data_IF_214771035446
#
_entry.id   IF_214771035446
#
_cell.length_a   1.000
_cell.length_b   1.000
_cell.length_c   1.000
_cell.angle_alpha   90.00
_cell.angle_beta   90.00
_cell.angle_gamma   90.00
#
_symmetry.space_group_name_H-M   'P 1'
#
loop_
_entity.id
_entity.type
_entity.pdbx_description
1 polymer ?
#
# COMPACT_ATOMS: atom_id res chain seq x y z
N UNK A 1 13.55 -7.27 21.83
CA UNK A 1 13.79 -7.45 20.26
C UNK A 1 12.57 -7.59 19.91
N UNK A 2 11.75 -6.94 18.69
CA UNK A 2 10.59 -6.96 18.50
C UNK A 2 10.29 -7.77 16.68
N UNK A 3 9.75 -8.54 17.39
CA UNK A 3 9.34 -9.24 15.76
C UNK A 3 8.08 -9.10 14.93
N UNK A 4 8.72 -9.19 13.79
CA UNK A 4 7.69 -8.56 12.76
C UNK A 4 7.40 -9.95 11.74
N UNK A 5 6.06 -10.58 11.41
CA UNK A 5 5.90 -11.17 10.17
C UNK A 5 5.41 -10.56 9.16
N UNK A 6 5.90 -11.31 8.19
CA UNK A 6 5.71 -10.96 6.75
C UNK A 6 5.82 -12.03 6.00
N UNK A 7 5.39 -11.64 4.52
CA UNK A 7 5.34 -12.65 3.59
C UNK A 7 6.19 -12.89 3.04
N UNK A 8 6.74 -14.10 2.54
CA UNK A 8 8.31 -14.75 2.28
C UNK A 8 8.36 -14.53 0.67
N UNK A 9 7.49 -13.95 -0.11
CA UNK A 9 7.37 -13.36 -1.52
C UNK A 9 5.85 -13.14 -2.34
N UNK A 10 6.52 -12.51 -3.34
CA UNK A 10 5.53 -11.64 -3.82
C UNK A 10 5.14 -10.31 -3.18
N UNK A 11 4.32 -9.32 -3.93
CA UNK A 11 4.11 -7.71 -4.50
C UNK A 11 4.30 -7.61 -2.65
N UNK A 12 3.08 -7.74 -1.85
CA UNK A 12 3.49 -7.44 -0.15
C UNK A 12 4.73 -7.54 0.21
N UNK A 13 5.70 -8.39 -0.12
CA UNK A 13 7.31 -8.72 0.69
C UNK A 13 8.29 -7.91 0.10
N UNK A 14 7.99 -7.86 -1.47
CA UNK A 14 8.83 -6.54 -1.88
C UNK A 14 8.53 -5.22 -1.68
N UNK A 15 7.13 -5.16 -1.35
CA UNK A 15 6.55 -3.51 -1.15
C UNK A 15 6.87 -3.28 1.01
N UNK A 16 6.98 -4.46 1.09
CA UNK A 16 7.78 -3.86 2.67
C UNK A 16 8.68 -4.14 2.95
N UNK A 17 9.59 -4.83 2.37
CA UNK A 17 10.97 -5.06 2.43
C UNK A 17 11.85 -3.72 2.20
N UNK A 18 11.22 -2.61 0.98
CA UNK A 18 11.12 -1.85 0.08
C UNK A 18 11.15 -0.83 1.49
N UNK A 19 9.93 -0.63 2.16
CA UNK A 19 9.41 0.04 3.08
C UNK A 19 10.53 -0.18 4.78
N UNK A 20 10.85 -1.24 4.80
CA UNK A 20 11.96 -1.43 5.57
C UNK A 20 13.42 -0.22 5.43
N UNK A 21 13.99 -0.82 4.34
CA UNK A 21 14.87 -0.38 4.08
C UNK A 21 15.53 1.35 3.99
N UNK A 22 13.85 1.73 3.28
CA UNK A 22 13.89 3.22 2.97
C UNK A 22 13.55 3.94 4.52
N UNK A 23 13.36 3.16 5.34
CA UNK A 23 12.82 3.50 6.79
C UNK A 23 14.60 3.69 7.66
N UNK A 24 15.46 3.24 6.85
CA UNK A 24 16.98 2.57 7.27
C UNK A 24 17.07 1.47 8.14
N UNK A 25 16.32 0.39 8.04
CA UNK A 25 15.98 -0.83 8.94
C UNK A 25 16.80 -2.00 7.82
N UNK A 26 17.87 -2.56 7.99
CA UNK A 26 18.53 -3.12 7.50
C UNK A 26 18.49 -4.68 7.78
N UNK A 27 17.96 -5.43 6.99
CA UNK A 27 17.46 -6.70 7.03
C UNK A 27 17.97 -7.21 5.88
N UNK A 28 19.16 -8.88 6.43
CA UNK A 28 19.98 -9.11 4.93
C UNK A 28 18.74 -10.56 4.77
N UNK A 29 18.37 -10.12 3.82
CA UNK A 29 17.62 -11.40 2.79
C UNK A 29 18.26 -12.71 2.35
N UNK A 30 18.01 -13.43 3.32
CA UNK A 30 18.55 -15.21 3.25
C UNK A 30 17.68 -16.23 2.68
N UNK A 31 17.55 -16.76 1.29
CA UNK A 31 16.82 -17.84 0.75
C UNK A 31 16.32 -18.67 1.43
N UNK A 32 17.28 -18.94 2.69
CA UNK A 32 16.89 -20.53 3.57
C UNK A 32 16.66 -20.35 5.05
N UNK A 33 16.75 -18.83 5.27
CA UNK A 33 16.55 -18.95 6.92
C UNK A 33 15.21 -18.04 6.50
N UNK A 34 14.26 -18.50 8.05
CA UNK A 34 12.49 -17.99 8.40
C UNK A 34 12.69 -16.74 9.06
N UNK A 35 13.47 -16.53 9.69
CA UNK A 35 13.90 -15.67 11.04
C UNK A 35 15.11 -15.19 11.04
N UNK A 36 15.39 -13.84 10.55
CA UNK A 36 16.06 -12.85 10.50
C UNK A 36 16.29 -11.85 11.10
N UNK A 37 17.66 -11.18 11.43
CA UNK A 37 17.77 -10.23 12.62
C UNK A 37 18.21 -9.11 11.57
N UNK A 38 17.78 -7.84 11.89
CA UNK A 38 18.13 -6.80 11.62
C UNK A 38 19.06 -5.86 12.17
N UNK A 39 20.67 -5.43 11.36
CA UNK A 39 21.96 -5.20 11.71
C UNK A 39 21.99 -4.09 12.19
N UNK A 40 20.76 -3.18 12.68
CA UNK A 40 21.27 -1.91 12.87
C UNK A 40 19.68 -1.41 13.71
N UNK A 41 18.74 -2.14 13.99
CA UNK A 41 17.65 -1.83 14.19
C UNK A 41 16.96 -3.30 15.37
N UNK A 42 16.29 -3.11 16.52
CA UNK A 42 15.88 -4.25 17.39
C UNK A 42 14.79 -4.54 17.05
N UNK A 43 14.31 -5.78 15.50
CA UNK A 43 14.19 -6.10 14.65
C UNK A 43 14.52 -7.42 14.88
N UNK A 44 13.48 -8.14 14.71
CA UNK A 44 13.76 -9.60 13.78
C UNK A 44 12.62 -10.31 12.81
N UNK A 45 13.08 -10.24 11.76
CA UNK A 45 11.62 -10.54 10.38
C UNK A 45 11.58 -12.64 10.45
N UNK A 46 10.14 -12.57 10.71
CA UNK A 46 9.97 -13.61 10.24
C UNK A 46 9.01 -14.50 9.14
N UNK A 47 9.59 -14.83 8.47
CA UNK A 47 9.01 -14.86 7.09
C UNK A 47 8.23 -16.35 7.09
N UNK A 48 6.67 -15.89 6.48
CA UNK A 48 5.68 -16.63 6.71
C UNK A 48 5.06 -17.00 5.30
N UNK A 49 3.99 -17.46 5.18
CA UNK A 49 3.03 -17.47 4.28
C UNK A 49 2.09 -16.47 4.57
N UNK A 50 1.09 -15.97 3.87
CA UNK A 50 0.25 -14.39 3.89
C UNK A 50 -0.41 -15.22 4.86
N UNK A 51 -1.66 -16.11 4.63
CA UNK A 51 -2.43 -17.07 5.10
C UNK A 51 -2.02 -17.43 7.10
N UNK A 52 -0.72 -17.42 7.08
CA UNK A 52 -0.11 -17.41 8.56
C UNK A 52 0.06 -16.50 9.70
N UNK A 53 0.28 -15.48 8.85
CA UNK A 53 0.62 -14.21 9.52
C UNK A 53 -0.43 -13.73 10.26
N UNK A 54 -1.58 -13.39 10.39
CA UNK A 54 -2.85 -13.53 11.13
C UNK A 54 -2.89 -14.33 12.63
N UNK A 55 -3.08 -15.35 12.36
CA UNK A 55 -2.74 -16.56 13.78
C UNK A 55 -1.41 -16.10 14.29
N UNK A 56 -0.33 -16.02 13.56
CA UNK A 56 1.08 -15.73 14.20
C UNK A 56 1.10 -14.59 15.10
N UNK A 57 0.62 -13.34 14.81
CA UNK A 57 -0.09 -12.37 15.40
C UNK A 57 -0.49 -12.58 16.95
N UNK A 58 -1.54 -13.33 16.55
CA UNK A 58 -3.28 -13.43 17.89
C UNK A 58 -2.42 -14.00 18.70
N UNK A 59 -1.61 -15.44 18.39
CA UNK A 59 -1.05 -16.04 19.38
C UNK A 59 0.32 -15.64 19.72
N UNK A 60 0.62 -14.43 19.58
CA UNK A 60 2.15 -13.80 19.98
C UNK A 60 3.68 -14.54 19.36
N UNK A 61 3.03 -15.38 18.88
CA UNK A 61 4.77 -15.91 17.93
C UNK A 61 5.34 -14.62 17.26
N UNK A 62 4.80 -13.71 16.54
CA UNK A 62 5.02 -12.82 16.52
C UNK A 62 4.66 -11.35 17.10
N UNK A 63 5.23 -10.45 17.31
CA UNK A 63 4.63 -9.19 17.74
C UNK A 63 3.81 -8.20 16.77
N UNK A 64 4.13 -8.30 15.87
CA UNK A 64 3.40 -7.50 14.78
C UNK A 64 3.53 -8.38 13.33
N UNK A 65 2.52 -7.81 12.34
CA UNK A 65 2.92 -8.84 11.06
C UNK A 65 2.25 -7.74 10.07
N UNK A 66 2.89 -7.81 8.80
CA UNK A 66 2.46 -7.13 7.78
C UNK A 66 1.65 -8.63 6.78
N UNK A 67 0.09 -7.87 6.42
CA UNK A 67 -0.66 -8.87 5.68
C UNK A 67 -1.41 -7.96 4.76
N UNK A 68 -2.32 -8.45 4.25
CA UNK A 68 -3.27 -7.52 3.44
C UNK A 68 -5.09 -7.92 4.17
N UNK A 69 -5.27 -6.57 3.72
CA UNK A 69 -6.71 -6.25 4.48
C UNK A 69 -7.93 -7.54 4.39
N UNK A 70 -7.36 -7.89 2.86
CA UNK A 70 -8.69 -9.07 2.85
C UNK A 70 -8.04 -10.33 3.92
N UNK A 71 -7.27 -10.51 3.82
CA UNK A 71 -6.33 -11.81 4.44
C UNK A 71 -6.67 -11.68 5.89
N UNK A 72 -6.70 -10.45 6.65
CA UNK A 72 -6.70 -10.55 8.01
C UNK A 72 -8.22 -10.51 8.82
N UNK A 73 -9.13 -10.07 7.32
CA UNK A 73 -10.52 -9.93 7.71
C UNK A 73 -11.02 -11.49 7.43
N UNK A 74 -10.51 -11.92 6.65
CA UNK A 74 -10.96 -13.75 5.98
C UNK A 74 -10.58 -14.43 7.39
N UNK A 75 -9.70 -14.31 7.97
CA UNK A 75 -9.33 -15.30 9.04
C UNK A 75 -10.20 -15.10 9.90
N UNK A 76 -10.26 -13.63 10.23
CA UNK A 76 -11.25 -13.12 11.64
C UNK A 76 -10.22 -13.19 13.14
N UNK A 77 -8.74 -13.52 12.87
CA UNK A 77 -7.86 -13.62 14.11
C UNK A 77 -8.06 -12.46 14.97
N UNK A 78 -7.42 -13.13 16.20
CA UNK A 78 -7.91 -11.38 16.94
C UNK A 78 -6.08 -10.56 17.33
N UNK A 79 -6.46 -9.82 16.80
CA UNK A 79 -5.10 -8.79 16.54
C UNK A 79 -5.56 -7.23 15.73
N UNK A 80 -4.39 -6.63 16.94
CA UNK A 80 -5.07 -4.91 16.46
C UNK A 80 -4.55 -4.33 15.06
N UNK A 81 -5.17 -3.19 14.53
CA UNK A 81 -4.51 -2.84 13.32
C UNK A 81 -4.14 -1.74 13.61
N UNK A 82 -2.54 -1.83 13.67
CA UNK A 82 -2.15 -0.93 14.24
C UNK A 82 -2.22 0.45 13.12
N UNK A 83 -2.00 0.53 12.16
CA UNK A 83 -1.51 1.07 10.34
C UNK A 83 -1.91 1.15 9.24
N UNK A 84 -2.63 1.21 8.37
CA UNK A 84 -2.93 0.93 7.05
C UNK A 84 -1.29 1.53 6.07
N UNK A 85 -0.93 0.92 5.86
CA UNK A 85 0.63 0.85 5.68
C UNK A 85 0.82 1.80 3.43
N UNK A 86 -0.67 1.84 3.05
CA UNK A 86 -0.64 2.65 1.84
C UNK A 86 -0.15 2.18 0.38
N UNK A 87 0.12 0.65 0.40
CA UNK A 87 0.69 0.08 -0.63
C UNK A 87 -0.03 -1.41 -0.63
N UNK A 88 0.23 -2.05 -1.50
CA UNK A 88 -0.24 -3.30 -2.09
C UNK A 88 -1.49 -3.01 -2.02
N UNK A 89 -2.25 -2.16 -3.28
CA UNK A 89 -3.60 -2.11 -3.17
C UNK A 89 -4.30 -2.66 -3.71
N UNK A 90 -5.11 -3.84 -3.93
CA UNK A 90 -6.28 -4.27 -4.31
C UNK A 90 -7.90 -4.23 -4.00
N UNK A 91 -8.19 -5.05 -4.65
CA UNK A 91 -9.70 -5.25 -4.06
C UNK A 91 -10.28 -6.61 -4.74
N UNK A 92 -11.36 -7.06 -3.50
CA UNK A 92 -11.94 -8.38 -3.76
C UNK A 92 -13.34 -7.93 -4.53
N UNK A 93 -13.54 -8.69 -5.51
CA UNK A 93 -14.29 -8.93 -6.52
C UNK A 93 -15.30 -9.87 -6.77
N UNK A 94 -16.22 -9.91 -7.62
CA UNK A 94 -17.12 -11.07 -8.12
C UNK A 94 -16.95 -10.54 -9.44
N UNK A 95 -16.47 -11.87 -10.04
CA UNK A 95 -16.52 -11.75 -11.56
C UNK A 95 -17.07 -12.98 -12.18
N UNK A 96 -18.08 -12.85 -13.57
CA UNK A 96 -18.50 -13.97 -14.04
C UNK A 96 -17.77 -13.99 -15.81
N UNK A 97 -18.60 -15.23 -16.78
CA UNK A 97 -17.74 -15.24 -18.05
C UNK A 97 -18.53 -13.73 -18.91
N UNK A 98 -17.66 -12.94 -19.40
CA UNK A 98 -18.02 -11.90 -20.23
C UNK A 98 -19.38 -12.31 -20.93
N UNK A 99 -19.69 -13.52 -21.86
CA UNK A 99 -21.28 -13.64 -22.28
C UNK A 99 -22.45 -13.52 -21.60
N UNK A 100 -22.13 -13.33 -19.80
CA UNK A 100 -23.21 -13.38 -19.11
C UNK A 100 -23.78 -12.07 -19.64
N UNK A 101 -25.06 -12.03 -19.20
CA UNK A 101 -25.96 -10.54 -19.09
C UNK A 101 -26.24 -10.65 -17.58
N UNK A 102 -25.28 -9.64 -17.06
CA UNK A 102 -25.32 -9.05 -15.70
C UNK A 102 -26.48 -8.40 -15.33
N UNK A 103 -27.74 -8.61 -14.38
CA UNK A 103 -27.93 -7.31 -14.39
C UNK A 103 -28.32 -7.44 -12.71
N UNK A 104 -27.00 -7.45 -11.84
CA UNK A 104 -27.16 -7.30 -10.54
C UNK A 104 -26.99 -8.43 -9.96
N UNK A 105 -26.25 -8.55 -8.56
CA UNK A 105 -26.20 -9.83 -7.46
C UNK A 105 -27.15 -10.80 -7.16
N UNK A 106 -28.47 -10.32 -7.42
CA UNK A 106 -28.89 -11.50 -7.38
C UNK A 106 -29.17 -12.45 -8.37
N UNK A 107 -28.32 -12.07 -9.19
CA UNK A 107 -27.99 -12.99 -10.48
C UNK A 107 -27.33 -14.15 -9.95
N UNK A 108 -26.77 -14.21 -8.83
CA UNK A 108 -26.05 -15.03 -8.20
C UNK A 108 -27.20 -16.49 -7.56
N UNK A 109 -28.29 -16.01 -6.68
CA UNK A 109 -29.17 -16.98 -6.55
C UNK A 109 -28.60 -18.29 -7.02
N UNK A 110 -29.06 -19.66 -6.54
CA UNK A 110 -28.45 -20.84 -6.85
C UNK A 110 -27.62 -21.12 -7.68
N UNK A 111 -26.33 -20.32 -7.70
CA UNK A 111 -25.31 -20.05 -8.48
C UNK A 111 -24.15 -21.00 -7.44
N UNK A 112 -23.06 -20.87 -8.47
CA UNK A 112 -21.49 -21.55 -7.62
C UNK A 112 -20.55 -20.80 -7.67
N UNK A 113 -20.05 -20.07 -6.72
CA UNK A 113 -19.12 -19.10 -6.92
C UNK A 113 -17.59 -20.03 -6.02
N UNK A 114 -16.66 -20.00 -7.01
CA UNK A 114 -15.26 -20.62 -6.23
C UNK A 114 -14.61 -19.30 -5.85
N UNK A 115 -13.71 -19.42 -4.75
CA UNK A 115 -13.07 -17.87 -3.70
C UNK A 115 -11.99 -18.55 -2.97
N UNK A 116 -11.16 -18.17 -2.39
CA UNK A 116 -10.35 -18.46 -1.88
C UNK A 116 -10.60 -17.49 -0.24
N UNK A 117 -11.41 -16.42 -0.57
CA UNK A 117 -12.39 -15.97 1.06
C UNK A 117 -13.61 -16.24 0.95
N UNK A 118 -13.94 -17.14 1.70
CA UNK A 118 -15.41 -17.80 1.97
C UNK A 118 -15.92 -17.23 2.95
N UNK A 119 -15.07 -16.78 3.80
CA UNK A 119 -15.82 -16.08 5.16
C UNK A 119 -16.44 -14.92 4.10
N UNK A 120 -15.20 -13.68 3.70
CA UNK A 120 -15.77 -12.48 3.51
C UNK A 120 -17.07 -12.56 2.23
N UNK A 121 -16.91 -13.57 1.50
CA UNK A 121 -18.10 -13.41 0.62
C UNK A 121 -19.49 -14.04 1.10
N UNK A 122 -19.25 -14.95 2.20
CA UNK A 122 -20.70 -15.30 2.81
C UNK A 122 -21.06 -14.13 3.55
N UNK A 123 -20.77 -13.41 4.23
CA UNK A 123 -21.21 -11.81 4.95
C UNK A 123 -21.74 -11.62 3.36
N UNK A 124 -20.90 -11.22 2.84
CA UNK A 124 -21.60 -10.00 1.63
C UNK A 124 -22.82 -10.62 1.19
N UNK A 125 -22.68 -11.82 0.45
CA UNK A 125 -24.09 -12.39 0.04
C UNK A 125 -25.50 -12.58 0.98
N UNK A 126 -25.33 -12.87 2.45
CA UNK A 126 -25.80 -12.77 3.24
C UNK A 126 -26.48 -11.52 3.79
N UNK A 127 -25.92 -10.16 3.51
CA UNK A 127 -26.05 -8.77 3.46
C UNK A 127 -27.22 -8.34 2.31
N UNK A 128 -26.76 -8.93 1.14
CA UNK A 128 -27.39 -8.77 -0.02
C UNK A 128 -28.74 -9.82 -0.44
N UNK A 129 -28.89 -10.81 0.60
CA UNK A 129 -30.13 -11.50 0.13
C UNK A 129 -30.06 -12.82 -0.31
N UNK A 130 -28.48 -12.86 -0.96
CA UNK A 130 -28.10 -13.55 -1.98
C UNK A 130 -28.00 -14.88 -1.75
N UNK A 131 -28.53 -16.20 -1.80
CA UNK A 131 -28.52 -17.53 -1.63
C UNK A 131 -27.58 -18.28 -2.82
N UNK A 132 -26.20 -19.14 -2.21
CA UNK A 132 -25.42 -19.43 -3.33
C UNK A 132 -24.85 -20.38 -2.83
N UNK A 133 -24.19 -21.57 -3.73
CA UNK A 133 -22.83 -22.54 -3.25
C UNK A 133 -21.87 -21.50 -3.48
N UNK A 134 -20.82 -22.05 -2.10
CA UNK A 134 -19.56 -20.89 -2.07
C UNK A 134 -19.07 -22.66 -2.52
N UNK A 135 -17.91 -22.68 -3.62
CA UNK A 135 -16.20 -23.55 -3.93
C UNK A 135 -15.57 -22.77 -3.29
N UNK A 136 -14.71 -23.51 -2.09
CA UNK A 136 -13.44 -23.23 -1.38
C UNK A 136 -12.03 -23.66 -2.18
N UNK A 137 -11.72 -22.45 -3.36
CA UNK A 137 -10.45 -23.37 -3.38
C UNK A 137 -9.10 -22.46 -3.37
N UNK A 138 -8.11 -23.15 -3.34
CA UNK A 138 -6.77 -22.67 -3.25
C UNK A 138 -5.51 -22.19 -4.30
N UNK A 139 -5.71 -21.07 -4.65
CA UNK A 139 -5.43 -20.76 -6.04
C UNK A 139 -5.82 -20.87 -6.99
N UNK A 140 -5.44 -20.25 -8.26
CA UNK A 140 -6.18 -20.81 -9.97
C UNK A 140 -7.58 -20.35 -9.64
N UNK A 141 -8.27 -19.63 -9.27
CA UNK A 141 -9.88 -19.52 -8.71
C UNK A 141 -10.32 -19.30 -9.90
N UNK A 142 -9.54 -18.01 -11.07
CA UNK A 142 -10.08 -17.52 -12.19
C UNK A 142 -10.55 -18.83 -13.55
N UNK A 143 -9.78 -19.94 -13.45
CA UNK A 143 -10.09 -20.45 -14.63
C UNK A 143 -11.76 -21.89 -14.18
N UNK A 144 -11.82 -21.67 -12.95
CA UNK A 144 -12.74 -22.70 -12.22
C UNK A 144 -14.44 -22.07 -13.39
N UNK A 145 -14.82 -21.37 -13.59
CA UNK A 145 -15.77 -21.15 -14.55
C UNK A 145 -15.12 -21.75 -15.92
N UNK A 146 -14.36 -21.35 -16.46
CA UNK A 146 -13.96 -22.16 -17.94
C UNK A 146 -13.93 -23.89 -17.81
N UNK A 147 -13.55 -24.62 -16.79
CA UNK A 147 -13.58 -25.93 -16.59
C UNK A 147 -14.83 -26.44 -15.92
N UNK A 148 -15.76 -25.55 -15.86
CA UNK A 148 -17.49 -25.81 -15.34
C UNK A 148 -17.46 -26.54 -13.70
N UNK A 149 -16.81 -25.97 -13.28
CA UNK A 149 -16.21 -25.84 -11.34
C UNK A 149 -17.19 -25.14 -10.92
N UNK A 150 -17.46 -23.98 -11.52
CA UNK A 150 -18.35 -22.67 -10.60
C UNK A 150 -18.78 -21.86 -12.01
N UNK A 151 -19.94 -21.12 -11.40
CA UNK A 151 -20.23 -20.30 -12.92
C UNK A 151 -20.09 -18.43 -12.75
N UNK A 152 -19.89 -18.53 -11.13
CA UNK A 152 -18.43 -17.33 -11.48
C UNK A 152 -17.29 -17.42 -9.71
N UNK A 153 -16.59 -16.35 -9.59
CA UNK A 153 -15.56 -16.19 -8.84
C UNK A 153 -15.67 -15.00 -7.79
N UNK A 154 -15.03 -15.36 -6.72
CA UNK A 154 -14.95 -14.66 -5.48
C UNK A 154 -13.24 -13.79 -5.63
N UNK A 155 -12.68 -13.25 -6.39
CA UNK A 155 -11.27 -13.13 -6.00
C UNK A 155 -10.49 -11.73 -6.12
N UNK A 156 -9.73 -12.09 -5.39
CA UNK A 156 -8.37 -10.93 -5.64
C UNK A 156 -8.68 -10.12 -6.84
N UNK A 157 -8.41 -8.66 -7.09
CA UNK A 157 -8.02 -8.52 -8.85
C UNK A 157 -6.90 -6.86 -8.39
N UNK A 158 -6.39 -6.83 -8.97
CA UNK A 158 -5.69 -5.37 -9.43
C UNK A 158 -5.62 -4.87 -9.85
N UNK A 159 -4.95 -5.60 -11.38
CA UNK A 159 -5.69 -4.79 -12.63
C UNK A 159 -6.39 -5.39 -13.20
N UNK A 160 -6.86 -6.39 -13.04
CA UNK A 160 -7.91 -6.92 -13.86
C UNK A 160 -7.34 -8.23 -14.87
N UNK A 161 -6.18 -8.11 -15.23
CA UNK A 161 -5.24 -8.39 -16.50
C UNK A 161 -5.48 -10.07 -16.52
N UNK A 162 -5.37 -10.95 -15.25
CA UNK A 162 -5.86 -12.52 -15.09
C UNK A 162 -7.38 -12.55 -15.45
N UNK A 163 -7.86 -11.81 -14.67
CA UNK A 163 -9.98 -11.69 -15.29
C UNK A 163 -9.83 -11.95 -17.25
N UNK A 164 -9.36 -11.20 -18.06
CA UNK A 164 -9.34 -10.74 -19.07
C UNK A 164 -8.86 -11.84 -19.92
N UNK A 165 -7.40 -12.73 -19.47
CA UNK A 165 -7.13 -13.63 -19.54
C UNK A 165 -7.56 -15.20 -19.50
N UNK A 166 -8.52 -14.97 -18.90
CA UNK A 166 -9.96 -16.41 -18.46
C UNK A 166 -10.93 -16.47 -18.84
N UNK A 167 -11.48 -15.10 -20.24
CA UNK A 167 -12.52 -14.74 -20.16
C UNK A 167 -13.56 -14.34 -19.20
N UNK A 168 -12.97 -13.45 -18.38
CA UNK A 168 -14.00 -13.40 -17.13
C UNK A 168 -14.00 -11.58 -17.04
N UNK A 169 -15.46 -10.87 -16.84
CA UNK A 169 -15.59 -9.81 -16.55
C UNK A 169 -15.54 -9.55 -14.83
N UNK A 170 -15.40 -8.06 -14.26
CA UNK A 170 -15.52 -8.07 -13.35
C UNK A 170 -16.54 -7.16 -13.03
N UNK A 171 -18.02 -7.83 -12.16
CA UNK A 171 -19.01 -7.22 -12.04
C UNK A 171 -19.49 -6.09 -10.82
N UNK A 172 -19.06 -6.83 -9.56
CA UNK A 172 -18.91 -6.38 -8.43
C UNK A 172 -17.92 -6.27 -7.86
N UNK A 173 -17.18 -5.12 -6.88
CA UNK A 173 -16.23 -4.73 -6.38
C UNK A 173 -16.81 -4.71 -4.95
N UNK A 174 -16.50 -5.60 -3.89
CA UNK A 174 -17.08 -6.24 -2.53
C UNK A 174 -16.63 -5.28 -1.57
N UNK A 175 -14.78 -5.54 -1.92
CA UNK A 175 -14.13 -4.73 -0.40
C UNK A 175 -12.81 -4.42 -1.44
N UNK A 176 -12.68 -2.91 -0.44
CA UNK A 176 -11.13 -2.57 -1.21
C UNK A 176 -9.69 -2.66 -0.40
N UNK A 177 -8.79 -3.26 -0.81
CA UNK A 177 -8.13 -4.38 0.05
C UNK A 177 -6.40 -2.93 0.28
N UNK A 178 -5.65 -3.06 1.30
CA UNK A 178 -3.98 -2.46 1.21
C UNK A 178 -3.49 -3.57 2.23
N UNK A 179 -2.45 -3.24 2.18
CA UNK A 179 -1.42 -3.95 3.33
C UNK A 179 -1.56 -3.02 4.26
N UNK A 180 -1.84 -4.13 5.61
CA UNK A 180 -2.00 -3.11 7.07
C UNK A 180 -0.55 -4.07 8.14
N UNK A 181 -0.88 -3.13 8.87
CA UNK A 181 0.50 -3.29 10.32
C UNK A 181 -0.50 -3.46 11.08
N UNK A 182 -0.38 -5.22 11.57
CA UNK A 182 -1.15 -5.48 12.73
C UNK A 182 -0.74 -5.84 13.94
N UNK A 183 -0.84 -6.40 15.08
CA UNK A 183 -0.40 -6.10 16.20
C UNK A 183 -0.96 -7.36 17.26
N UNK A 184 -0.11 -7.87 18.40
CA UNK A 184 -0.50 -8.73 18.89
C UNK A 184 -1.05 -7.50 20.20
N UNK A 185 -2.50 -8.02 21.18
CA UNK A 185 -2.99 -6.92 21.79
C UNK A 185 -1.97 -7.39 23.05
N UNK A 186 -1.48 -8.23 23.58
CA UNK A 186 -0.70 -8.26 24.67
C UNK A 186 0.81 -8.08 24.51
N UNK A 187 0.97 -6.95 23.68
CA UNK A 187 2.97 -6.78 23.63
C UNK A 187 3.13 -6.08 24.83
N UNK A 188 4.63 -6.17 25.24
CA UNK A 188 4.99 -5.27 26.01
C UNK A 188 5.14 -3.79 25.87
N UNK A 189 5.42 -3.46 26.99
CA UNK A 189 5.73 -1.84 27.09
C UNK A 189 7.44 -1.29 26.00
N UNK A 190 7.90 -2.15 26.58
CA UNK A 190 9.56 -2.46 25.79
C UNK A 190 9.14 -2.67 24.26
N UNK A 191 8.46 -3.72 24.08
CA UNK A 191 8.13 -3.71 22.37
C UNK A 191 7.65 -2.59 21.71
N UNK A 192 6.77 -1.82 22.33
CA UNK A 192 5.83 -0.88 22.25
C UNK A 192 6.37 0.28 21.79
N UNK A 193 7.56 0.85 22.76
CA UNK A 193 8.72 1.46 22.17
C UNK A 193 9.47 1.62 20.82
N UNK A 194 10.06 -0.08 20.89
CA UNK A 194 10.71 -0.11 19.07
C UNK A 194 9.68 -0.08 18.14
N UNK A 195 8.20 -0.28 18.32
CA UNK A 195 7.66 0.23 17.56
C UNK A 195 6.89 1.11 16.93
N UNK A 196 7.10 2.14 17.96
CA UNK A 196 6.60 3.65 18.30
C UNK A 196 8.25 3.91 17.42
N UNK A 197 9.10 3.97 17.53
CA UNK A 197 10.36 4.08 16.92
C UNK A 197 10.09 3.75 15.59
N UNK A 198 10.23 2.61 14.61
CA UNK A 198 9.44 2.22 14.05
C UNK A 198 8.83 2.77 13.05
N UNK A 199 7.45 2.96 13.59
CA UNK A 199 6.31 4.03 13.17
C UNK A 199 6.73 4.99 12.83
N UNK A 200 7.37 6.11 13.15
CA UNK A 200 7.98 7.10 13.40
C UNK A 200 8.70 7.35 11.96
N UNK A 201 10.02 6.18 11.51
CA UNK A 201 10.77 6.09 10.97
C UNK A 201 9.55 5.55 9.21
N UNK A 202 8.41 4.84 9.40
CA UNK A 202 7.11 4.53 8.35
C UNK A 202 6.98 6.34 7.75
N UNK A 203 6.09 6.74 8.94
CA UNK A 203 6.02 7.83 8.87
C UNK A 203 6.75 8.89 8.10
N UNK A 204 8.00 9.38 8.12
CA UNK A 204 9.18 9.99 7.43
C UNK A 204 8.67 9.54 6.16
N UNK A 205 9.07 8.48 5.94
CA UNK A 205 8.89 7.88 4.66
C UNK A 205 7.76 8.26 4.02
N UNK A 206 6.57 8.22 4.62
CA UNK A 206 5.55 7.85 3.42
C UNK A 206 5.18 9.56 3.56
N UNK A 207 5.87 10.62 4.14
CA UNK A 207 5.75 11.91 4.02
C UNK A 207 6.78 12.32 3.28
N UNK A 208 7.32 11.66 2.84
CA UNK A 208 8.49 12.27 1.88
C UNK A 208 8.22 11.57 0.34
N UNK A 209 6.85 10.83 0.26
CA UNK A 209 6.50 10.09 -1.22
C UNK A 209 6.05 10.82 -1.87
N UNK A 210 5.89 11.13 -3.22
CA UNK A 210 5.98 12.18 -4.19
C UNK A 210 6.45 13.66 -3.64
N UNK A 211 7.48 13.80 -2.75
CA UNK A 211 7.16 15.26 -2.33
C UNK A 211 9.05 15.09 -3.20
N UNK A 212 9.11 16.99 -3.80
CA UNK A 212 10.48 17.15 -3.90
C UNK A 212 10.78 18.25 -3.88
N UNK A 213 12.36 18.13 -3.40
CA UNK A 213 13.21 19.41 -2.88
C UNK A 213 13.43 20.31 -4.07
N UNK A 214 12.45 21.36 -4.81
CA UNK A 214 12.77 22.37 -6.06
C UNK A 214 13.44 23.80 -5.58
N UNK A 215 14.78 24.14 -6.04
CA UNK A 215 15.40 25.02 -6.41
C UNK A 215 15.37 25.76 -7.61
N UNK A 216 15.35 26.78 -7.22
CA UNK A 216 15.44 27.87 -8.87
C UNK A 216 15.94 28.73 -8.80
N UNK A 217 16.76 29.50 -9.52
CA UNK A 217 17.46 30.59 -9.32
C UNK A 217 15.80 32.37 -10.31
N UNK A 218 15.46 33.12 -9.06
CA UNK A 218 14.49 33.75 -9.37
C UNK A 218 15.07 35.48 -9.42
N UNK A 219 14.63 35.97 -10.81
CA UNK A 219 14.96 37.40 -10.80
C UNK A 219 13.74 38.03 -9.60
N UNK A 220 14.51 38.77 -8.70
CA UNK A 220 13.96 39.18 -7.61
C UNK A 220 13.43 40.28 -8.03
N UNK A 221 13.22 41.33 -9.42
CA UNK A 221 11.70 41.93 -9.76
C UNK A 221 10.45 40.90 -9.89
N UNK A 222 10.82 40.12 -9.74
CA UNK A 222 9.44 38.78 -10.28
C UNK A 222 9.32 37.86 -8.90
N UNK A 223 10.21 37.77 -7.59
CA UNK A 223 10.08 37.02 -6.77
C UNK A 223 8.44 37.07 -6.07
N UNK A 224 7.87 38.07 -5.81
CA UNK A 224 6.73 38.00 -4.96
C UNK A 224 5.85 37.07 -5.85
N UNK A 225 5.61 37.22 -6.94
CA UNK A 225 4.81 36.82 -8.00
C UNK A 225 5.26 35.10 -8.64
N UNK A 226 6.78 34.82 -8.12
CA UNK A 226 7.10 33.77 -8.47
C UNK A 226 6.65 32.72 -6.61
N UNK A 227 6.55 33.31 -6.01
CA UNK A 227 6.30 32.85 -4.48
C UNK A 227 4.77 32.96 -4.58
N UNK A 228 4.06 33.77 -4.97
CA UNK A 228 2.49 33.08 -5.35
C UNK A 228 1.87 31.91 -6.02
N UNK A 229 2.80 31.72 -7.16
CA UNK A 229 2.68 30.34 -7.51
C UNK A 229 3.20 29.11 -6.81
N UNK A 230 4.20 29.39 -6.56
CA UNK A 230 4.17 27.92 -5.22
C UNK A 230 3.77 27.56 -4.46
N UNK A 231 3.11 26.77 -4.11
CA UNK A 231 2.72 26.24 -2.89
C UNK A 231 3.42 25.54 -2.10
N UNK A 232 3.90 25.88 -0.86
CA UNK A 232 4.65 25.62 -0.12
C UNK A 232 4.56 25.20 0.92
N UNK A 233 4.98 24.45 2.21
CA UNK A 233 4.50 23.64 2.99
C UNK A 233 4.34 25.09 4.15
N UNK A 234 4.93 26.16 4.22
CA UNK A 234 4.52 27.57 4.81
C UNK A 234 5.63 28.62 4.05
N UNK A 235 6.58 28.46 3.98
CA UNK A 235 6.80 30.06 2.95
C UNK A 235 8.10 29.19 2.29
N UNK A 236 8.72 29.60 0.91
CA UNK A 236 9.57 28.84 0.45
C UNK A 236 11.27 29.90 1.00
N UNK A 237 12.08 29.46 1.06
CA UNK A 237 13.23 29.86 1.57
C UNK A 237 13.46 30.78 0.66
N UNK A 238 14.04 32.04 0.87
CA UNK A 238 14.67 33.01 -0.10
C UNK A 238 16.05 32.94 0.33
N UNK A 239 17.66 32.67 -0.60
CA UNK A 239 19.15 33.01 0.08
C UNK A 239 19.01 33.74 -1.78
N UNK A 240 19.56 34.99 -1.06
CA UNK A 240 20.71 36.12 -2.17
C UNK A 240 21.76 35.06 -2.93
N UNK A 241 21.84 35.67 -4.35
CA UNK A 241 23.05 35.28 -5.04
C UNK A 241 23.87 36.12 -5.11
N UNK A 242 25.57 36.20 -6.13
CA UNK A 242 26.25 36.59 -5.71
C UNK A 242 25.98 38.27 -6.99
N UNK A 243 25.09 37.74 -7.94
CA UNK A 243 24.45 38.57 -8.77
C UNK A 243 22.90 39.39 -8.01
N UNK A 244 23.11 40.54 -7.55
CA UNK A 244 22.44 41.42 -6.53
C UNK A 244 20.98 41.24 -7.34
N UNK A 245 20.90 41.22 -8.65
CA UNK A 245 19.40 41.08 -9.29
C UNK A 245 18.28 39.40 -9.05
N UNK A 246 19.35 38.44 -8.54
CA UNK A 246 19.01 37.33 -8.73
C UNK A 246 19.01 36.87 -7.46
N UNK A 247 18.03 35.96 -6.90
CA UNK A 247 18.05 35.37 -5.60
C UNK A 247 18.04 33.98 -6.04
N UNK A 248 17.67 32.73 -5.13
CA UNK A 248 17.62 31.32 -5.34
C UNK A 248 16.56 30.97 -4.51
N UNK A 249 15.33 30.71 -5.12
CA UNK A 249 14.11 30.17 -3.91
C UNK A 249 13.99 28.92 -3.79
N UNK A 250 14.05 28.18 -2.96
CA UNK A 250 13.92 26.64 -2.67
C UNK A 250 12.56 26.93 -1.72
N UNK A 251 12.06 25.11 -2.44
CA UNK A 251 10.60 24.88 -1.84
C UNK A 251 10.64 23.15 -1.83
N UNK A 252 9.59 22.66 -1.56
CA UNK A 252 8.85 21.35 -0.92
C UNK A 252 7.95 21.23 -1.96
N UNK A 253 7.23 20.24 -2.83
CA UNK A 253 6.35 20.70 -4.32
C UNK A 253 6.06 18.89 -3.94
N UNK A 254 5.25 18.68 -4.54
CA UNK A 254 4.26 17.30 -4.75
C UNK A 254 4.60 17.33 -6.55
N UNK A 255 5.10 16.25 -6.72
CA UNK A 255 5.70 16.25 -8.58
C UNK A 255 4.82 16.42 -9.20
N UNK A 256 3.72 16.04 -9.12
CA UNK A 256 2.09 16.31 -9.95
C UNK A 256 2.37 17.84 -10.01
N UNK A 257 2.27 18.60 -9.12
CA UNK A 257 2.17 20.34 -9.15
C UNK A 257 3.33 21.00 -9.17
N UNK A 258 4.35 20.15 -9.45
CA UNK A 258 5.59 20.81 -10.20
C UNK A 258 5.47 21.04 -11.90
N UNK A 259 5.07 19.58 -12.63
CA UNK A 259 4.56 19.34 -13.57
C UNK A 259 3.52 20.53 -13.69
N UNK A 260 2.63 21.31 -13.34
CA UNK A 260 1.53 21.85 -13.14
C UNK A 260 1.88 23.16 -13.14
N UNK A 261 3.05 23.59 -12.49
CA UNK A 261 3.55 24.73 -12.45
C UNK A 261 4.59 25.13 -13.08
N UNK A 262 5.51 24.38 -13.31
CA UNK A 262 6.95 24.20 -14.16
C UNK A 262 7.01 25.75 -15.17
N UNK A 263 5.90 25.63 -15.95
CA UNK A 263 5.79 26.25 -17.50
C UNK A 263 5.50 28.19 -16.93
N UNK A 264 4.58 28.12 -16.48
CA UNK A 264 4.05 29.11 -15.29
C UNK A 264 6.00 29.97 -14.45
N UNK A 265 6.22 29.04 -14.09
CA UNK A 265 7.56 29.80 -13.62
C UNK A 265 8.79 30.06 -14.88
N UNK A 266 8.77 29.63 -15.81
CA UNK A 266 9.29 29.74 -16.64
C UNK A 266 9.37 30.83 -17.77
N UNK A 267 8.13 30.93 -17.39
CA UNK A 267 7.77 32.60 -18.02
C UNK A 267 7.96 33.74 -17.26
N UNK A 268 7.90 33.28 -15.52
CA UNK A 268 7.93 34.66 -14.81
C UNK A 268 10.08 34.85 -14.21
N UNK A 269 10.59 34.25 -15.31
CA UNK A 269 12.15 34.21 -15.33
C UNK A 269 12.82 33.08 -14.58
N UNK A 270 11.95 32.00 -14.03
CA UNK A 270 13.01 31.22 -13.20
C UNK A 270 13.96 30.50 -14.37
N UNK A 271 15.32 30.40 -13.54
CA UNK A 271 16.50 29.63 -14.25
C UNK A 271 17.21 28.74 -13.03
N UNK A 272 17.56 27.93 -14.00
CA UNK A 272 18.64 26.63 -13.46
C UNK A 272 17.68 25.89 -12.53
N UNK A 273 16.33 24.80 -12.69
CA UNK A 273 15.24 24.55 -11.93
C UNK A 273 15.87 22.85 -11.77
N UNK A 274 16.25 22.69 -10.60
CA UNK A 274 16.78 21.40 -9.86
C UNK A 274 15.72 21.07 -8.93
N UNK A 275 15.41 19.49 -9.52
CA UNK A 275 14.07 18.44 -8.92
C UNK A 275 14.79 17.60 -8.27
N UNK A 276 14.63 17.39 -6.64
CA UNK A 276 15.91 16.54 -6.28
C UNK A 276 14.60 15.61 -5.55
N UNK A 277 14.52 14.22 -5.57
CA UNK A 277 13.89 13.36 -4.24
C UNK A 277 14.11 13.25 -3.05
N UNK A 278 12.74 13.57 -2.33
CA UNK A 278 13.39 13.60 -0.91
C UNK A 278 13.23 12.13 -0.39
N UNK A 279 14.27 11.72 0.29
CA UNK A 279 13.81 10.08 1.18
C UNK A 279 13.20 10.11 1.90
N UNK A 280 13.05 11.28 3.04
CA UNK A 280 12.43 11.20 4.53
C UNK A 280 12.02 12.45 4.81
N UNK A 281 11.09 13.16 5.34
CA UNK A 281 10.22 14.16 5.92
C UNK A 281 9.35 13.98 7.24
N UNK A 282 9.65 14.92 8.01
CA UNK A 282 9.43 15.08 9.27
C UNK A 282 8.61 16.39 9.34
N UNK A 283 7.35 16.56 9.46
CA UNK A 283 6.62 17.38 9.30
C UNK A 283 6.12 18.40 11.09
#
# INVERSE_FOLDING_TARGET
MLRIAVQSKGRLFDDTMNLLAEADIKVSASKRTLLVQSSNFPLEVLYLRDDDIPQSVASGVADIGVVGENEFIERGEDADVISRLGFSKCRLSLAIPKEIDYRGVNWFNGKKIATSYPNILRKYMKEQGVDCEIHVITGSVEISPGIGLADGIFDIVSSGSTLVSNNLREVEVVMQSEALLIGHPGMSEEKREVLQQMLFRFEAVRQAEDKKYVRMNAPKARLQEIINVLPGLKSPTVIPLADDEWCSVHTVLDEKRFWEIIGKLKELGAQGILVTPIEKMIL
#
